data_IF_053278886905
#
_entry.id   IF_053278886905
#
_cell.length_a   1.000
_cell.length_b   1.000
_cell.length_c   1.000
_cell.angle_alpha   90.00
_cell.angle_beta   90.00
_cell.angle_gamma   90.00
#
_symmetry.space_group_name_H-M   'P 1'
#
loop_
_entity.id
_entity.type
_entity.pdbx_description
1 polymer ?
#
# COMPACT_ATOMS: atom_id res chain seq x y z
N UNK A 1 -6.93 62.91 -24.36
CA UNK A 1 -7.92 61.92 -23.70
C UNK A 1 -8.32 60.97 -23.81
N UNK A 2 -9.35 61.32 -24.94
CA UNK A 2 -10.39 60.28 -25.34
C UNK A 2 -9.32 59.07 -26.82
N UNK A 3 -8.22 59.45 -27.48
CA UNK A 3 -7.70 58.42 -28.29
C UNK A 3 -7.57 57.22 -27.36
N UNK A 4 -6.86 57.08 -26.29
CA UNK A 4 -6.30 56.21 -25.72
C UNK A 4 -7.27 55.59 -25.28
N UNK A 5 -8.33 55.46 -24.47
CA UNK A 5 -9.10 54.94 -24.17
C UNK A 5 -9.96 54.27 -24.88
N UNK A 6 -9.83 54.64 -25.88
CA UNK A 6 -10.66 53.82 -27.23
C UNK A 6 -9.61 52.34 -28.05
N UNK A 7 -8.73 53.05 -27.42
CA UNK A 7 -7.27 51.83 -28.00
C UNK A 7 -6.81 51.03 -26.90
N UNK A 8 -7.37 51.25 -25.48
CA UNK A 8 -7.41 49.94 -24.92
C UNK A 8 -8.89 48.73 -24.63
N UNK A 9 -10.12 49.32 -24.96
CA UNK A 9 -11.48 48.88 -24.86
C UNK A 9 -11.11 48.20 -26.49
N UNK A 10 -10.56 48.61 -27.40
CA UNK A 10 -10.23 47.82 -28.93
C UNK A 10 -9.70 46.72 -28.82
N UNK A 11 -8.05 47.00 -27.78
CA UNK A 11 -7.38 46.06 -27.38
C UNK A 11 -8.14 44.68 -26.76
N UNK A 12 -9.13 45.32 -25.82
CA UNK A 12 -9.49 44.23 -24.76
C UNK A 12 -10.91 43.77 -25.72
N UNK A 13 -11.17 43.87 -26.63
CA UNK A 13 -12.14 43.09 -27.28
C UNK A 13 -11.68 42.28 -28.05
N UNK A 14 -10.24 42.80 -29.19
CA UNK A 14 -9.58 41.69 -29.41
C UNK A 14 -9.07 40.55 -28.54
N UNK A 15 -8.16 41.04 -27.26
CA UNK A 15 -8.25 39.42 -26.61
C UNK A 15 -9.60 38.90 -25.83
N UNK A 16 -10.54 39.35 -26.13
CA UNK A 16 -12.08 38.25 -26.09
C UNK A 16 -12.35 37.65 -26.84
N UNK A 17 -12.13 38.64 -28.21
CA UNK A 17 -12.53 37.54 -29.42
C UNK A 17 -11.35 36.51 -29.59
N UNK A 18 -10.10 37.09 -29.66
CA UNK A 18 -9.14 35.80 -29.62
C UNK A 18 -9.55 34.32 -28.57
N UNK A 19 -9.91 34.97 -27.37
CA UNK A 19 -9.94 34.02 -26.22
C UNK A 19 -11.35 33.00 -26.68
N UNK A 20 -12.24 33.59 -27.14
CA UNK A 20 -13.98 33.17 -27.36
C UNK A 20 -13.72 32.37 -28.87
N UNK A 21 -12.50 31.95 -29.42
CA UNK A 21 -12.65 31.49 -30.95
C UNK A 21 -11.58 30.62 -30.90
N UNK A 22 -11.00 29.87 -29.68
CA UNK A 22 -10.76 28.41 -29.17
C UNK A 22 -12.24 27.43 -28.83
N UNK A 23 -12.04 26.47 -29.78
CA UNK A 23 -13.42 25.66 -29.84
C UNK A 23 -12.55 24.29 -28.52
N UNK A 24 -13.22 24.14 -27.67
CA UNK A 24 -13.08 23.55 -26.55
C UNK A 24 -13.09 22.03 -27.52
N UNK A 25 -11.85 21.83 -27.90
CA UNK A 25 -11.92 20.10 -28.43
C UNK A 25 -12.68 19.45 -26.49
N UNK A 26 -13.52 19.07 -26.46
CA UNK A 26 -14.02 17.96 -25.61
C UNK A 26 -13.25 17.05 -26.14
N UNK A 27 -11.98 16.36 -26.43
CA UNK A 27 -11.73 14.84 -26.53
C UNK A 27 -12.39 13.75 -25.38
N UNK A 28 -13.59 13.39 -26.09
CA UNK A 28 -14.54 12.23 -25.06
C UNK A 28 -13.42 11.18 -25.68
N UNK A 29 -12.09 10.27 -24.25
CA UNK A 29 -11.59 9.53 -24.93
C UNK A 29 -12.67 8.46 -24.58
N UNK A 30 -12.91 7.36 -25.66
CA UNK A 30 -13.60 6.34 -25.43
C UNK A 30 -13.49 5.68 -23.92
N UNK A 31 -14.39 5.21 -23.29
CA UNK A 31 -14.69 4.60 -21.76
C UNK A 31 -14.06 3.25 -21.81
N UNK A 32 -12.90 2.84 -21.83
CA UNK A 32 -11.74 1.63 -21.78
C UNK A 32 -12.92 0.61 -20.68
N UNK A 33 -14.05 -0.20 -21.20
CA UNK A 33 -14.43 -1.04 -20.75
C UNK A 33 -13.33 -2.34 -19.50
N UNK A 34 -12.92 -2.12 -18.10
CA UNK A 34 -11.60 -2.13 -17.75
C UNK A 34 -12.71 -3.43 -16.01
N UNK A 35 -12.10 -4.14 -15.94
CA UNK A 35 -12.60 -5.37 -14.94
C UNK A 35 -11.38 -5.22 -14.05
N UNK A 36 -11.20 -4.56 -12.83
CA UNK A 36 -11.07 -4.25 -11.10
C UNK A 36 -11.09 -5.36 -10.48
N UNK A 37 -9.43 -5.30 -9.63
CA UNK A 37 -9.96 -6.67 -8.75
C UNK A 37 -9.19 -6.27 -7.49
N UNK A 38 -9.91 -6.15 -6.36
CA UNK A 38 -8.77 -6.14 -5.09
C UNK A 38 -8.82 -6.95 -3.89
N UNK A 39 -7.99 -7.26 -3.26
CA UNK A 39 -8.16 -8.55 -2.07
C UNK A 39 -7.68 -7.05 -0.95
N UNK A 40 -8.51 -7.47 0.20
CA UNK A 40 -8.08 -6.48 1.19
C UNK A 40 -8.16 -8.22 2.50
N UNK A 41 -7.02 -7.52 3.35
CA UNK A 41 -6.78 -8.37 4.61
C UNK A 41 -8.49 -8.00 5.70
N UNK A 42 -8.20 -9.03 6.54
CA UNK A 42 -9.27 -8.93 7.71
C UNK A 42 -8.41 -7.96 8.72
N UNK A 43 -7.64 -7.73 9.12
CA UNK A 43 -6.43 -6.80 10.33
C UNK A 43 -6.33 -5.55 9.43
N UNK A 44 -6.01 -4.43 10.44
CA UNK A 44 -5.87 -3.37 9.84
C UNK A 44 -4.12 -3.27 9.37
N UNK A 45 -4.04 -1.64 8.73
CA UNK A 45 -2.90 -1.50 8.22
C UNK A 45 -1.98 -1.37 9.10
N UNK A 46 -0.86 -2.08 9.33
CA UNK A 46 0.41 -2.25 10.06
C UNK A 46 2.00 -1.39 9.88
N UNK A 47 2.64 -1.32 10.67
CA UNK A 47 3.86 -0.32 10.06
C UNK A 47 4.89 -0.89 10.10
N UNK A 48 5.11 -0.26 8.49
CA UNK A 48 6.38 -0.81 7.74
C UNK A 48 7.56 -0.81 8.62
N UNK A 49 7.91 -0.04 9.37
CA UNK A 49 8.98 -0.41 10.42
C UNK A 49 9.22 -1.76 11.33
N UNK A 50 7.91 -1.42 11.72
CA UNK A 50 7.46 -3.19 12.66
C UNK A 50 7.54 -4.45 11.60
N UNK A 51 7.01 -4.59 10.27
CA UNK A 51 6.94 -5.28 9.67
C UNK A 51 8.94 -5.56 8.79
N UNK A 52 9.16 -4.45 8.59
CA UNK A 52 10.94 -4.77 8.48
C UNK A 52 11.41 -5.13 9.96
N UNK A 53 10.84 -4.97 11.04
CA UNK A 53 11.64 -5.78 12.44
C UNK A 53 11.01 -6.82 12.14
N UNK A 54 10.27 -7.30 12.11
CA UNK A 54 9.81 -9.04 12.03
C UNK A 54 10.67 -9.35 10.90
N UNK A 55 10.73 -9.21 9.57
CA UNK A 55 11.98 -9.74 8.50
C UNK A 55 13.12 -9.85 9.09
N UNK A 56 13.80 -8.88 9.99
CA UNK A 56 15.13 -8.86 10.67
C UNK A 56 15.70 -10.07 11.48
N UNK A 57 14.03 -9.98 12.50
CA UNK A 57 13.71 -11.42 13.33
C UNK A 57 13.39 -12.56 12.48
N UNK A 58 13.09 -12.83 11.12
CA UNK A 58 13.45 -14.25 10.78
C UNK A 58 14.45 -14.74 10.27
N UNK A 59 15.28 -13.44 9.66
CA UNK A 59 16.95 -14.11 9.67
C UNK A 59 17.95 -13.99 10.79
N UNK A 60 17.34 -13.31 11.87
CA UNK A 60 18.41 -13.51 13.19
C UNK A 60 18.00 -12.70 14.49
N UNK A 61 17.63 -13.06 15.66
CA UNK A 61 17.19 -12.07 17.06
C UNK A 61 18.49 -11.06 17.12
N UNK A 62 19.13 -11.31 16.57
CA UNK A 62 20.55 -10.07 16.76
C UNK A 62 20.71 -9.18 15.69
N UNK A 63 19.84 -9.49 14.75
CA UNK A 63 19.26 -8.44 13.42
C UNK A 63 17.86 -7.79 14.06
N UNK A 64 17.64 -8.33 14.51
CA UNK A 64 16.15 -7.40 15.42
C UNK A 64 16.13 -6.48 15.75
N UNK A 65 17.06 -6.74 17.46
CA UNK A 65 17.67 -6.06 18.43
C UNK A 65 18.55 -4.83 17.40
N UNK A 66 19.42 -5.35 16.46
CA UNK A 66 20.15 -4.15 15.62
C UNK A 66 19.34 -3.17 14.72
N UNK A 67 18.20 -3.69 14.20
CA UNK A 67 17.79 -3.06 13.77
C UNK A 67 16.77 -2.37 14.48
N UNK A 68 15.82 -2.48 15.57
CA UNK A 68 15.85 -1.56 17.03
C UNK A 68 16.54 -0.29 17.40
N UNK A 69 17.95 -0.85 17.47
CA UNK A 69 19.12 0.00 17.42
C UNK A 69 19.04 1.26 16.94
N UNK A 70 19.02 1.18 15.51
CA UNK A 70 19.11 1.77 14.31
C UNK A 70 18.15 2.62 14.09
N UNK A 71 17.06 2.29 15.13
CA UNK A 71 15.54 2.96 14.82
C UNK A 71 15.58 4.19 16.13
N UNK A 72 16.63 3.53 16.87
CA UNK A 72 16.50 3.93 18.55
C UNK A 72 17.33 5.80 17.97
N UNK A 73 18.94 5.46 17.30
CA UNK A 73 19.74 6.05 17.48
C UNK A 73 19.33 6.96 16.02
N UNK A 74 18.49 6.97 14.70
CA UNK A 74 18.83 7.29 13.54
C UNK A 74 17.48 8.16 13.27
N UNK A 75 16.24 7.81 14.06
CA UNK A 75 14.73 8.76 13.89
C UNK A 75 14.62 9.40 14.77
N UNK A 76 13.97 10.66 14.23
CA UNK A 76 13.22 11.72 14.93
C UNK A 76 11.46 11.17 14.99
N UNK A 77 11.98 10.79 16.25
CA UNK A 77 10.19 10.11 17.09
C UNK A 77 9.22 10.86 17.17
N UNK A 78 9.58 12.77 16.92
CA UNK A 78 9.10 13.60 17.11
C UNK A 78 8.28 14.01 16.01
N UNK A 79 9.14 13.70 14.85
CA UNK A 79 8.38 13.87 13.55
C UNK A 79 7.68 12.46 13.16
N UNK A 80 7.85 10.97 13.60
CA UNK A 80 7.01 10.15 12.82
C UNK A 80 5.90 10.22 12.79
N UNK A 81 4.88 10.55 13.48
CA UNK A 81 3.36 11.07 13.22
C UNK A 81 3.05 11.42 12.19
N UNK A 82 3.76 12.34 11.52
CA UNK A 82 3.69 13.14 10.36
C UNK A 82 4.21 12.82 9.40
N UNK A 83 4.74 11.76 9.05
CA UNK A 83 5.38 10.76 7.75
C UNK A 83 4.08 10.50 7.20
N UNK A 84 4.05 10.17 6.02
CA UNK A 84 3.21 9.57 4.89
C UNK A 84 3.47 8.19 4.80
N UNK A 85 2.55 7.30 4.34
CA UNK A 85 2.90 5.57 3.92
C UNK A 85 4.40 5.10 3.29
N UNK A 86 4.42 6.14 2.22
CA UNK A 86 5.40 6.09 1.35
C UNK A 86 7.14 6.60 2.28
N UNK A 87 7.02 7.52 3.17
CA UNK A 87 8.07 8.11 4.02
C UNK A 87 8.49 7.35 4.79
N UNK A 88 7.63 6.50 5.39
CA UNK A 88 7.77 5.67 6.63
C UNK A 88 8.15 3.85 5.93
N UNK A 89 7.93 3.74 4.31
CA UNK A 89 8.12 2.52 3.91
C UNK A 89 9.65 2.95 3.72
N UNK A 90 9.82 4.18 2.62
CA UNK A 90 11.50 4.64 2.49
C UNK A 90 12.39 4.41 3.69
N UNK A 91 11.84 5.30 4.89
CA UNK A 91 12.68 4.69 6.32
C UNK A 91 13.05 3.45 6.88
N UNK A 92 11.84 2.73 6.56
CA UNK A 92 12.03 1.63 7.04
C UNK A 92 13.04 0.83 6.54
N UNK A 93 12.45 0.45 4.57
CA UNK A 93 14.45 0.24 3.88
C UNK A 93 15.54 0.72 4.01
N UNK A 94 15.65 2.49 4.38
CA UNK A 94 16.54 2.55 4.67
C UNK A 94 17.54 2.32 5.96
N UNK A 95 17.07 2.16 6.92
CA UNK A 95 17.27 1.73 8.08
C UNK A 95 17.79 -0.07 7.93
N UNK A 96 17.06 -0.46 7.15
CA UNK A 96 17.74 -2.01 6.89
C UNK A 96 18.84 -2.06 6.50
N UNK A 97 18.96 -1.18 5.26
CA UNK A 97 20.25 -0.97 4.76
C UNK A 97 21.69 -0.64 4.78
N UNK A 98 21.60 -0.43 6.12
CA UNK A 98 23.05 -0.72 7.10
C UNK A 98 23.33 -1.94 7.72
N UNK A 99 21.81 -2.56 7.89
CA UNK A 99 22.53 -4.16 8.48
C UNK A 99 22.38 -4.98 7.31
N UNK A 100 21.72 -5.11 6.17
CA UNK A 100 21.22 -5.86 5.19
C UNK A 100 22.41 -5.91 3.78
N UNK A 101 23.29 -7.09 3.44
CA UNK A 101 22.87 -7.04 1.94
C UNK A 101 22.20 -6.71 1.16
N UNK A 102 22.59 -6.61 -0.19
CA UNK A 102 21.92 -6.11 -1.36
C UNK A 102 20.72 -6.83 -2.00
N UNK A 103 20.97 -8.61 -1.60
CA UNK A 103 20.33 -9.51 -2.12
C UNK A 103 19.18 -9.72 -0.60
N UNK A 104 19.35 -9.50 0.28
CA UNK A 104 18.59 -9.42 1.68
C UNK A 104 17.82 -8.46 1.39
N UNK A 105 18.48 -6.91 1.16
CA UNK A 105 17.66 -6.31 0.91
C UNK A 105 16.28 -6.10 -0.05
N UNK A 106 16.67 -7.00 -1.31
CA UNK A 106 15.73 -7.04 -2.22
C UNK A 106 14.18 -7.70 -1.94
N UNK A 107 14.89 -9.17 -0.70
CA UNK A 107 13.83 -10.26 -0.26
C UNK A 107 12.87 -8.84 0.71
N UNK A 108 13.37 -7.99 1.31
CA UNK A 108 12.59 -7.33 2.49
C UNK A 108 11.77 -6.51 1.36
N UNK A 109 12.10 -5.87 0.90
CA UNK A 109 11.09 -5.00 0.05
C UNK A 109 9.89 -5.66 -0.92
N UNK A 110 10.68 -6.98 -1.11
CA UNK A 110 9.57 -7.71 -1.55
C UNK A 110 8.85 -8.40 -0.67
N UNK A 111 9.12 -8.76 0.93
CA UNK A 111 8.53 -9.20 1.84
C UNK A 111 7.27 -7.84 1.78
N UNK A 112 7.87 -7.31 2.06
CA UNK A 112 7.43 -5.50 2.35
C UNK A 112 6.20 -5.43 1.69
N UNK A 113 6.28 -5.50 0.11
CA UNK A 113 5.49 -5.56 -0.72
C UNK A 113 4.24 -6.66 -0.57
N UNK A 114 4.66 -7.97 -0.47
CA UNK A 114 3.85 -8.65 -0.32
C UNK A 114 2.85 -8.26 1.32
N UNK A 115 3.31 -7.63 2.17
CA UNK A 115 2.95 -7.96 3.95
C UNK A 115 2.74 -8.71 4.51
N UNK A 116 4.10 -9.59 4.25
CA UNK A 116 3.80 -11.10 4.49
C UNK A 116 4.58 -11.50 6.25
N UNK A 117 4.79 -10.01 6.71
CA UNK A 117 4.77 -9.96 8.48
C UNK A 117 3.94 -9.19 9.22
N UNK A 118 2.76 -8.54 8.17
CA UNK A 118 1.61 -7.95 8.73
C UNK A 118 1.03 -9.03 9.60
N UNK A 119 0.28 -9.83 9.26
CA UNK A 119 0.06 -10.90 10.35
C UNK A 119 0.46 -11.53 11.61
N UNK A 120 1.37 -11.14 11.48
CA UNK A 120 2.74 -11.44 12.92
C UNK A 120 2.14 -10.46 13.92
N UNK A 121 1.98 -8.91 12.82
CA UNK A 121 2.12 -8.05 14.31
C UNK A 121 0.54 -8.18 14.89
N UNK A 122 -0.18 -8.84 15.54
CA UNK A 122 -1.47 -9.16 16.07
C UNK A 122 -1.47 -8.03 16.91
N UNK A 123 -2.85 -7.12 17.15
CA UNK A 123 -3.04 -6.20 18.24
C UNK A 123 -3.77 -6.92 19.22
N UNK A 124 -3.00 -6.85 20.38
CA UNK A 124 -3.99 -7.14 21.84
C UNK A 124 -4.63 -5.84 22.05
N UNK A 125 -5.55 -6.10 22.57
CA UNK A 125 -6.94 -4.99 22.76
C UNK A 125 -7.06 -4.47 24.23
N UNK A 126 -5.63 -4.18 25.24
CA UNK A 126 -5.62 -3.52 26.11
C UNK A 126 -5.33 -1.79 26.29
N UNK A 127 -6.59 -1.40 26.41
CA UNK A 127 -6.39 0.02 26.49
C UNK A 127 -6.21 1.03 27.82
N UNK A 128 -4.85 1.34 27.60
CA UNK A 128 -5.10 2.82 28.72
C UNK A 128 -3.69 3.92 27.63
N UNK A 129 -2.72 3.18 27.53
CA UNK A 129 -1.30 4.17 27.28
C UNK A 129 -0.87 3.71 26.11
N UNK A 130 -0.31 4.58 25.10
CA UNK A 130 0.50 4.59 24.45
C UNK A 130 1.35 3.65 23.66
N UNK A 131 1.82 3.26 24.77
CA UNK A 131 3.05 2.41 25.50
C UNK A 131 2.98 1.66 26.68
N UNK A 132 3.40 0.71 27.25
CA UNK A 132 3.08 0.06 29.05
C UNK A 132 4.22 -0.92 28.76
N UNK A 133 4.27 -1.35 29.88
CA UNK A 133 5.54 -2.34 30.76
C UNK A 133 4.41 -3.29 31.29
N UNK A 134 4.67 -4.18 31.04
CA UNK A 134 4.11 -5.69 31.87
C UNK A 134 5.20 -6.36 32.89
N UNK A 135 4.96 -6.52 34.07
CA UNK A 135 5.54 -6.99 34.91
C UNK A 135 4.97 -8.28 35.86
N UNK A 136 4.73 -9.34 35.10
CA UNK A 136 3.94 -10.24 35.98
C UNK A 136 2.69 -10.44 35.99
N UNK A 137 2.00 -9.61 35.14
CA UNK A 137 0.86 -8.88 35.57
C UNK A 137 -0.12 -7.61 35.76
N UNK A 138 1.81 -7.17 36.60
CA UNK A 138 1.87 -5.71 36.62
C UNK A 138 1.27 -4.77 35.65
N UNK A 139 0.58 -3.73 35.42
CA UNK A 139 0.55 -2.78 34.28
C UNK A 139 1.56 -1.39 34.61
N UNK A 140 2.22 -1.01 33.82
CA UNK A 140 2.39 0.55 34.31
C UNK A 140 2.77 1.49 33.07
N UNK A 141 2.03 2.91 32.92
CA UNK A 141 2.60 3.63 31.52
C UNK A 141 3.60 4.51 31.99
N UNK A 142 3.89 4.56 33.06
CA UNK A 142 5.14 5.25 33.32
C UNK A 142 6.74 4.58 33.71
N UNK A 143 7.61 4.91 32.74
CA UNK A 143 8.57 4.39 33.00
C UNK A 143 9.68 4.65 34.24
N UNK A 144 8.95 5.80 35.33
CA UNK A 144 9.75 6.34 36.27
C UNK A 144 9.00 5.14 37.58
N UNK A 145 8.27 4.62 36.91
CA UNK A 145 7.30 3.72 37.85
C UNK A 145 7.98 2.00 37.75
N UNK A 146 8.82 1.98 36.74
CA UNK A 146 9.22 0.47 35.72
C UNK A 146 9.87 -0.02 37.22
N UNK A 147 10.95 0.18 37.61
CA UNK A 147 12.01 0.21 38.83
C UNK A 147 11.21 -0.09 39.96
N UNK A 148 9.91 0.44 40.51
CA UNK A 148 8.91 -0.12 41.80
C UNK A 148 8.42 -1.23 41.80
N UNK A 149 8.06 -1.22 40.34
CA UNK A 149 7.34 -2.71 39.81
C UNK A 149 7.57 -3.43 40.05
N UNK A 150 9.22 -3.56 39.16
CA UNK A 150 10.15 -4.68 39.50
C UNK A 150 10.77 -5.12 40.66
N UNK A 151 10.63 -4.22 41.72
CA UNK A 151 11.63 -4.36 42.89
C UNK A 151 10.13 -4.95 43.41
N UNK A 152 8.75 -4.94 43.57
CA UNK A 152 7.48 -5.38 44.33
C UNK A 152 7.51 -6.74 44.05
N UNK A 153 7.08 -7.15 45.44
CA UNK A 153 7.23 -8.64 45.65
C UNK A 153 5.77 -9.15 45.65
N UNK A 154 4.59 -8.47 45.24
CA UNK A 154 3.54 -9.22 45.07
C UNK A 154 3.27 -8.82 43.57
N UNK A 155 3.98 -9.30 42.89
CA UNK A 155 3.93 -10.24 41.87
C UNK A 155 3.41 -11.16 40.86
N UNK A 156 2.41 -11.00 40.26
CA UNK A 156 1.03 -12.32 39.44
C UNK A 156 2.50 -13.28 39.34
N UNK A 157 1.72 -14.17 38.41
CA UNK A 157 2.32 -15.68 37.29
C UNK A 157 3.12 -14.89 36.92
N UNK A 158 4.41 -15.64 36.46
CA UNK A 158 5.63 -15.57 35.32
C UNK A 158 4.51 -15.57 33.91
N UNK A 159 4.69 -14.18 32.86
CA UNK A 159 3.91 -14.22 31.56
C UNK A 159 4.32 -15.21 31.29
N UNK A 160 3.48 -15.68 29.93
CA UNK A 160 3.79 -17.12 28.60
C UNK A 160 4.60 -15.77 28.03
N UNK A 161 5.76 -16.29 27.60
CA UNK A 161 6.85 -16.23 26.81
C UNK A 161 6.05 -16.96 25.47
N UNK A 162 6.12 -16.01 24.22
CA UNK A 162 5.76 -17.04 22.98
C UNK A 162 6.74 -17.12 22.50
N UNK A 163 6.62 -18.35 21.21
CA UNK A 163 7.56 -18.03 20.15
C UNK A 163 7.96 -17.28 19.16
N UNK A 164 7.26 -16.52 19.38
CA UNK A 164 7.52 -15.14 18.30
C UNK A 164 7.78 -13.92 19.07
N UNK A 165 8.08 -14.04 20.54
CA UNK A 165 8.29 -13.25 21.17
C UNK A 165 9.88 -13.13 21.31
N UNK A 166 10.41 -11.56 21.27
CA UNK A 166 11.70 -11.75 20.80
C UNK A 166 12.33 -10.84 22.71
N UNK A 167 13.07 -11.91 22.83
CA UNK A 167 13.73 -12.32 24.01
C UNK A 167 14.83 -10.95 24.31
N UNK A 168 15.49 -10.07 25.24
CA UNK A 168 17.18 -9.96 25.33
C UNK A 168 17.16 -9.81 26.84
N UNK A 169 18.68 -10.12 27.24
CA UNK A 169 19.67 -11.14 26.02
C UNK A 169 19.04 -12.21 25.87
N UNK A 170 19.43 -13.13 24.33
CA UNK A 170 19.07 -14.27 24.19
C UNK A 170 19.85 -15.26 25.52
N UNK A 171 20.78 -14.76 26.53
CA UNK A 171 21.54 -16.07 26.87
C UNK A 171 21.15 -15.99 28.66
N UNK A 172 20.36 -15.04 29.16
CA UNK A 172 20.65 -15.43 30.20
C UNK A 172 19.49 -16.20 30.91
N UNK A 173 19.52 -16.48 32.23
CA UNK A 173 18.26 -16.92 32.92
C UNK A 173 17.80 -15.54 34.00
N UNK A 174 16.72 -15.17 34.06
CA UNK A 174 16.58 -13.52 34.54
C UNK A 174 14.87 -14.27 35.50
N UNK A 175 15.03 -13.86 36.64
CA UNK A 175 13.39 -14.55 37.75
C UNK A 175 12.45 -13.70 36.95
N UNK A 176 12.61 -12.15 36.80
CA UNK A 176 11.85 -11.28 36.43
C UNK A 176 11.54 -11.30 34.84
N UNK A 177 10.37 -10.86 34.05
CA UNK A 177 10.04 -11.06 32.91
C UNK A 177 9.66 -9.79 32.42
N UNK A 178 10.03 -9.17 32.19
CA UNK A 178 9.37 -7.64 31.65
C UNK A 178 8.94 -7.28 30.16
N UNK A 179 7.56 -7.46 29.95
CA UNK A 179 6.87 -7.06 28.63
C UNK A 179 7.10 -5.89 28.38
N UNK A 180 7.62 -5.06 27.23
CA UNK A 180 7.07 -4.01 26.71
C UNK A 180 6.63 -3.60 25.39
N UNK A 181 5.16 -3.22 25.28
CA UNK A 181 4.13 -3.12 24.69
C UNK A 181 4.06 -1.49 23.96
N UNK A 182 4.55 -1.04 22.49
CA UNK A 182 4.45 -0.30 21.98
C UNK A 182 4.64 -0.09 20.76
N UNK A 183 4.23 0.72 19.90
CA UNK A 183 4.21 1.61 18.51
C UNK A 183 6.29 1.46 18.68
N UNK A 184 6.70 0.95 17.63
CA UNK A 184 8.20 1.50 16.97
C UNK A 184 7.86 3.20 16.86
N UNK A 185 9.09 3.31 17.12
CA UNK A 185 9.49 5.21 16.33
C UNK A 185 8.25 5.97 17.27
N UNK A 186 7.53 5.57 18.26
CA UNK A 186 7.28 6.41 18.81
C UNK A 186 8.01 6.84 20.33
N UNK A 187 7.96 8.39 20.65
CA UNK A 187 8.65 9.04 21.66
C UNK A 187 8.27 8.04 23.45
N UNK A 188 7.22 7.72 23.80
CA UNK A 188 6.54 6.55 24.66
C UNK A 188 7.26 5.22 24.83
N UNK A 189 7.01 4.27 23.41
CA UNK A 189 7.96 3.16 23.25
C UNK A 189 9.29 3.62 23.59
N UNK A 190 10.17 4.78 23.04
CA UNK A 190 11.70 4.73 23.12
C UNK A 190 12.08 4.93 24.52
N UNK A 191 11.53 5.52 25.57
CA UNK A 191 11.45 6.03 26.97
C UNK A 191 11.64 4.44 27.64
N UNK A 192 10.51 3.44 27.08
CA UNK A 192 10.56 2.33 28.12
C UNK A 192 11.41 1.17 27.22
N UNK A 193 11.88 1.70 25.89
CA UNK A 193 12.66 0.68 25.26
C UNK A 193 14.46 0.63 25.96
N UNK A 194 14.82 2.30 25.98
CA UNK A 194 15.66 2.36 26.60
C UNK A 194 15.85 1.90 28.21
N UNK A 195 15.07 2.34 28.89
CA UNK A 195 14.67 2.02 30.46
C UNK A 195 15.01 0.36 30.62
N UNK A 196 14.34 -0.61 29.80
CA UNK A 196 14.22 -1.96 29.95
C UNK A 196 15.59 -2.59 29.31
N UNK A 197 16.31 -2.34 28.34
CA UNK A 197 17.43 -2.35 28.04
C UNK A 197 19.00 -2.01 28.87
N UNK A 198 18.43 -1.25 29.31
CA UNK A 198 19.28 -1.03 30.91
C UNK A 198 19.01 -1.53 31.83
N UNK A 199 18.48 -1.85 32.17
CA UNK A 199 17.95 -2.97 33.41
C UNK A 199 17.78 -4.73 32.87
N UNK A 200 17.60 -4.99 31.93
CA UNK A 200 18.15 -6.25 31.28
C UNK A 200 19.43 -6.55 30.85
N UNK A 201 20.50 -5.13 30.64
CA UNK A 201 21.71 -5.03 30.53
C UNK A 201 22.48 -5.32 32.14
N UNK A 202 21.83 -4.36 32.95
CA UNK A 202 22.41 -4.47 33.93
C UNK A 202 22.12 -6.40 35.21
N UNK A 203 20.80 -7.07 34.65
CA UNK A 203 20.89 -8.28 35.01
C UNK A 203 19.60 -8.56 35.28
N UNK A 204 18.86 -7.54 36.25
CA UNK A 204 17.59 -7.58 36.82
C UNK A 204 16.32 -8.09 35.76
N UNK A 205 16.27 -8.02 34.73
CA UNK A 205 15.12 -8.17 33.91
C UNK A 205 15.23 -8.97 32.51
N UNK A 206 14.32 -10.04 32.20
CA UNK A 206 14.83 -10.65 30.84
C UNK A 206 13.73 -9.76 30.39
N UNK A 207 14.03 -9.06 29.09
CA UNK A 207 13.22 -8.17 28.27
C UNK A 207 12.75 -8.81 27.12
N UNK A 208 11.26 -8.35 26.98
CA UNK A 208 10.83 -8.57 25.66
C UNK A 208 10.02 -7.38 25.21
N UNK A 209 10.20 -7.37 23.52
CA UNK A 209 9.44 -6.27 23.08
C UNK A 209 8.33 -7.06 22.44
N UNK A 210 7.13 -6.30 22.20
CA UNK A 210 6.04 -7.26 21.67
C UNK A 210 5.26 -5.70 20.66
N UNK A 211 4.54 -6.05 20.09
CA UNK A 211 4.38 -4.79 18.68
C UNK A 211 3.22 -4.46 19.38
N UNK A 212 2.83 -3.35 19.53
CA UNK A 212 1.17 -2.89 19.84
C UNK A 212 0.43 -1.55 19.85
N UNK A 213 -0.17 -1.08 18.89
CA UNK A 213 -0.88 0.02 18.66
C UNK A 213 -2.11 0.41 19.16
N UNK A 214 -1.72 1.71 19.81
CA UNK A 214 -2.87 2.20 20.85
C UNK A 214 -3.97 2.52 19.68
N UNK A 215 -3.92 3.40 18.49
CA UNK A 215 -4.88 4.01 17.93
C UNK A 215 -4.62 2.76 16.35
N UNK A 216 -5.26 1.89 16.64
CA UNK A 216 -5.90 1.73 15.41
C UNK A 216 -5.99 2.01 14.13
N UNK A 217 -5.39 2.18 13.25
CA UNK A 217 -6.11 2.45 11.86
C UNK A 217 -7.33 1.73 11.59
N UNK A 218 -8.26 2.37 10.66
CA UNK A 218 -9.38 1.84 10.10
C UNK A 218 -9.16 1.09 8.73
N UNK A 219 -8.06 1.57 7.89
CA UNK A 219 -8.01 0.89 6.45
C UNK A 219 -7.17 -0.51 6.47
N UNK A 220 -7.59 -1.52 5.29
CA UNK A 220 -6.80 -2.51 5.35
C UNK A 220 -6.12 -2.22 4.28
N UNK A 221 -4.69 -3.56 4.94
CA UNK A 221 -3.69 -3.53 3.74
C UNK A 221 -4.64 -4.20 2.60
N UNK A 222 -4.13 -3.79 1.58
CA UNK A 222 -4.19 -4.78 0.61
C UNK A 222 -3.28 -5.40 -0.01
N UNK A 223 -3.93 -6.98 -0.48
CA UNK A 223 -3.11 -8.19 -0.40
C UNK A 223 -2.15 -8.51 -1.57
N UNK A 224 -1.49 -8.74 -1.83
CA UNK A 224 -0.42 -9.49 -3.01
C UNK A 224 -0.99 -10.72 -3.01
N UNK A 225 -0.15 -11.35 -4.72
CA UNK A 225 -0.08 -12.67 -4.44
C UNK A 225 -1.26 -13.55 -4.75
N UNK A 226 -2.40 -13.25 -5.15
CA UNK A 226 -3.07 -13.65 -5.66
C UNK A 226 -3.34 -13.18 -7.11
N UNK A 227 -3.78 -14.63 -8.16
CA UNK A 227 -4.66 -14.35 -9.23
C UNK A 227 -5.74 -14.09 -9.48
N UNK A 228 -6.10 -13.51 -10.35
CA UNK A 228 -7.85 -13.79 -10.98
C UNK A 228 -7.84 -13.86 -12.19
N UNK A 229 -8.54 -14.39 -12.57
CA UNK A 229 -9.05 -15.45 -13.77
C UNK A 229 -10.87 -14.79 -14.25
N UNK A 230 -10.82 -14.56 -15.82
CA UNK A 230 -12.13 -14.50 -16.29
C UNK A 230 -12.38 -15.43 -16.81
N UNK A 231 -13.00 -16.62 -16.28
CA UNK A 231 -14.00 -17.47 -17.33
C UNK A 231 -14.93 -17.06 -18.10
N UNK A 232 -14.91 -17.44 -19.44
CA UNK A 232 -16.45 -17.35 -20.01
C UNK A 232 -17.06 -18.50 -19.26
N UNK A 233 -18.13 -18.36 -18.99
CA UNK A 233 -19.25 -19.35 -18.95
C UNK A 233 -19.69 -20.18 -19.95
N UNK A 234 -20.23 -19.21 -20.90
CA UNK A 234 -20.96 -20.27 -22.02
C UNK A 234 -19.99 -20.24 -23.35
N UNK A 235 -19.59 -21.23 -23.88
CA UNK A 235 -18.96 -21.39 -24.78
C UNK A 235 -19.46 -22.03 -26.17
N UNK A 236 -20.95 -22.44 -25.82
CA UNK A 236 -21.56 -22.17 -27.20
C UNK A 236 -22.04 -21.20 -27.82
N UNK A 237 -21.77 -21.06 -29.08
CA UNK A 237 -21.85 -20.18 -30.37
C UNK A 237 -23.17 -20.73 -31.02
N UNK A 238 -24.42 -19.83 -30.38
CA UNK A 238 -25.71 -20.13 -31.53
C UNK A 238 -24.95 -19.30 -32.81
N UNK A 239 -25.15 -19.77 -33.86
CA UNK A 239 -24.38 -19.78 -35.37
C UNK A 239 -26.33 -19.14 -35.56
N UNK A 240 -26.52 -17.76 -35.76
CA UNK A 240 -27.46 -17.07 -36.24
C UNK A 240 -27.06 -16.71 -37.77
N UNK A 241 -27.59 -17.93 -38.31
CA UNK A 241 -27.57 -17.71 -39.69
C UNK A 241 -28.07 -16.29 -40.34
N UNK A 242 -27.66 -15.18 -40.67
CA UNK A 242 -27.71 -13.86 -41.29
C UNK A 242 -28.37 -14.08 -42.73
N UNK A 243 -28.53 -14.98 -43.42
CA UNK A 243 -28.46 -15.05 -44.34
C UNK A 243 -30.48 -14.50 -45.06
N UNK A 244 -31.00 -14.14 -43.84
CA UNK A 244 -32.42 -13.80 -43.91
C UNK A 244 -32.98 -12.35 -44.19
N UNK A 245 -31.46 -11.70 -43.61
CA UNK A 245 -32.14 -10.06 -43.37
C UNK A 245 -31.87 -9.59 -44.93
N UNK A 246 -32.23 -9.75 -45.26
CA UNK A 246 -32.17 -9.01 -46.92
C UNK A 246 -33.63 -9.45 -47.94
N UNK A 247 -34.46 -9.19 -47.30
CA UNK A 247 -35.61 -9.24 -47.53
C UNK A 247 -36.97 -8.34 -47.28
N UNK A 248 -36.35 -7.24 -47.12
CA UNK A 248 -37.84 -5.75 -46.85
C UNK A 248 -37.14 -4.92 -47.40
N UNK A 249 -36.96 -4.52 -48.52
CA UNK A 249 -36.97 -3.05 -49.39
C UNK A 249 -38.47 -2.40 -49.60
N UNK A 250 -38.13 -1.86 -48.52
CA UNK A 250 -39.70 -0.74 -49.01
C UNK A 250 -39.16 0.76 -47.84
N UNK A 251 -38.57 1.65 -49.17
CA UNK A 251 -38.74 3.43 -48.71
C UNK A 251 -37.94 4.05 -47.39
N UNK A 252 -36.51 4.57 -47.76
CA UNK A 252 -36.52 5.70 -47.36
C UNK A 252 -35.34 6.57 -48.39
N UNK A 253 -35.57 7.82 -48.34
CA UNK A 253 -35.07 8.57 -49.46
C UNK A 253 -33.98 8.95 -49.63
N UNK A 254 -33.12 9.39 -50.49
CA UNK A 254 -32.04 9.94 -50.98
C UNK A 254 -31.24 11.04 -50.36
N UNK A 255 -30.58 10.69 -49.22
CA UNK A 255 -29.54 11.76 -49.14
C UNK A 255 -28.46 11.22 -49.11
N UNK A 256 -27.83 11.70 -50.13
CA UNK A 256 -26.28 11.69 -50.52
C UNK A 256 -25.62 12.29 -49.35
N UNK A 257 -24.64 11.26 -48.26
CA UNK A 257 -23.51 11.42 -47.84
C UNK A 257 -22.52 10.85 -48.21
N UNK A 258 -21.62 11.21 -48.53
CA UNK A 258 -20.67 10.45 -48.65
C UNK A 258 -19.91 10.05 -47.46
N UNK A 259 -20.04 8.80 -47.66
CA UNK A 259 -19.19 8.02 -46.48
C UNK A 259 -17.61 7.98 -46.63
N UNK A 260 -17.17 9.08 -45.81
CA UNK A 260 -15.48 9.03 -45.34
C UNK A 260 -15.38 7.71 -44.47
N UNK A 261 -15.28 6.82 -45.02
CA UNK A 261 -14.82 5.07 -44.54
C UNK A 261 -13.35 5.66 -43.86
N UNK A 262 -12.90 6.00 -42.88
CA UNK A 262 -12.32 5.90 -41.95
C UNK A 262 -12.26 4.79 -40.83
N UNK A 263 -12.42 3.50 -41.08
CA UNK A 263 -12.62 2.53 -40.60
C UNK A 263 -11.22 2.36 -40.26
N UNK A 264 -10.80 2.82 -39.14
CA UNK A 264 -9.43 2.46 -38.19
C UNK A 264 -9.86 0.67 -37.72
N UNK A 265 -8.79 -0.16 -38.21
CA UNK A 265 -8.78 -1.41 -37.30
C UNK A 265 -9.83 -1.89 -36.81
N UNK A 266 -10.76 -2.96 -37.74
CA UNK A 266 -11.39 -4.30 -37.16
C UNK A 266 -10.10 -4.99 -36.69
N UNK A 267 -9.95 -5.09 -35.47
CA UNK A 267 -9.22 -5.90 -34.45
C UNK A 267 -7.91 -6.72 -35.16
N UNK A 268 -7.25 -6.03 -35.40
CA UNK A 268 -5.60 -6.39 -35.91
C UNK A 268 -5.98 -6.87 -37.23
N UNK A 269 -7.01 -6.75 -38.44
CA UNK A 269 -6.63 -6.84 -39.94
C UNK A 269 -7.18 -5.81 -40.20
N UNK A 270 -6.57 -5.51 -41.22
CA UNK A 270 -6.67 -4.09 -42.59
C UNK A 270 -7.49 -4.41 -43.66
N UNK A 271 -8.51 -4.34 -43.96
CA UNK A 271 -9.23 -4.75 -44.80
C UNK A 271 -9.47 -3.65 -46.11
N UNK A 272 -8.46 -2.54 -45.67
CA UNK A 272 -8.05 -1.75 -47.06
C UNK A 272 -6.99 -2.36 -47.58
N UNK A 273 -5.89 -2.98 -47.23
CA UNK A 273 -4.84 -3.98 -47.82
C UNK A 273 -5.33 -5.13 -48.66
N UNK A 274 -6.26 -5.72 -47.83
CA UNK A 274 -6.79 -7.06 -48.33
C UNK A 274 -7.66 -6.44 -49.82
N UNK A 275 -8.66 -5.33 -49.46
CA UNK A 275 -9.42 -4.88 -51.15
C UNK A 275 -8.29 -4.42 -52.21
N UNK A 276 -7.28 -4.00 -52.28
CA UNK A 276 -6.50 -3.28 -52.71
C UNK A 276 -5.70 -4.55 -53.50
N UNK A 277 -5.47 -5.37 -52.75
CA UNK A 277 -4.57 -6.71 -53.17
C UNK A 277 -5.31 -8.17 -53.76
N UNK A 278 -6.46 -7.79 -53.66
CA UNK A 278 -7.64 -8.67 -54.11
C UNK A 278 -9.06 -7.96 -54.63
N UNK A 279 -8.87 -7.53 -55.78
CA UNK A 279 -9.95 -6.24 -56.09
C UNK A 279 -11.46 -7.38 -56.95
N UNK A 280 -10.95 -8.40 -56.98
CA UNK A 280 -11.81 -9.80 -57.62
C UNK A 280 -12.95 -10.07 -56.30
N UNK A 281 -12.66 -9.77 -55.13
CA UNK A 281 -12.95 -10.43 -54.02
C UNK A 281 -13.69 -9.25 -53.14
N UNK A 282 -13.78 -8.11 -53.80
CA UNK A 282 -14.32 -7.00 -53.11
C UNK A 282 -15.45 -6.89 -52.86
N UNK A 283 -16.22 -7.80 -53.22
CA UNK A 283 -18.23 -8.19 -52.79
C UNK A 283 -17.88 -9.51 -51.67
N UNK A 284 -17.23 -10.13 -51.38
CA UNK A 284 -17.05 -11.22 -50.63
C UNK A 284 -16.40 -10.78 -49.45
N UNK A 285 -15.26 -9.45 -49.47
CA UNK A 285 -14.33 -8.73 -48.23
C UNK A 285 -15.69 -8.07 -47.92
N UNK A 286 -16.60 -7.08 -48.21
CA UNK A 286 -17.57 -6.35 -47.97
C UNK A 286 -18.13 -7.01 -47.11
N UNK A 287 -18.82 -8.41 -46.87
CA UNK A 287 -19.73 -8.87 -46.06
C UNK A 287 -19.06 -9.53 -44.71
N UNK A 288 -17.63 -9.21 -44.46
CA UNK A 288 -17.12 -8.97 -42.91
C UNK A 288 -17.23 -7.71 -42.57
#
# INVERSE_FOLDING_TARGET
MKSLWLFIIMKSLWLFIILSAFPKMIHSSPSKKSVITSLHAKWSQTSFIAEASEFMAQESDTLFWAYIDEIVEKLNVDEWHTYSDAKQYDLAVRLASYLLEETRMNLLKFALSLRAHSPTLGTERKKSCAAFADVHGTLTCDVNDLEKVIESDDRGPVPTVYSIDHVFPVSKEHNVTLIIYGELATPSWRKFHLAAKALSRSGKVKYVLRHFVKDIRDDKPLLSGYGVELAIKSTEYKAVDDSNAVTDKVAVEESSEEYIDNEEDNYGFNFNTLRRLHSDLKESIGQF
#
